data_IF_777890257341
#
_entry.id   IF_777890257341
#
_cell.length_a   1.000
_cell.length_b   1.000
_cell.length_c   1.000
_cell.angle_alpha   90.00
_cell.angle_beta   90.00
_cell.angle_gamma   90.00
#
_symmetry.space_group_name_H-M   'P 1'
#
loop_
_entity.id
_entity.type
_entity.pdbx_description
1 polymer ?
#
# COMPACT_ATOMS: atom_id res chain seq x y z
N UNK A 1 -41.63 56.00 4.61
CA UNK A 1 -40.14 56.50 5.48
C UNK A 1 -39.03 55.92 5.77
N UNK A 2 -38.12 56.21 4.74
CA UNK A 2 -36.62 55.68 4.44
C UNK A 2 -35.83 55.52 6.06
N UNK A 3 -35.18 54.23 5.40
CA UNK A 3 -34.24 53.61 6.18
C UNK A 3 -33.31 52.68 5.90
N UNK A 4 -32.31 53.11 4.96
CA UNK A 4 -31.67 52.46 4.41
C UNK A 4 -30.00 52.73 5.03
N UNK A 5 -29.78 51.66 5.60
CA UNK A 5 -27.96 51.92 5.93
C UNK A 5 -27.21 51.00 5.50
N UNK A 6 -26.32 51.50 5.06
CA UNK A 6 -24.79 50.57 4.60
C UNK A 6 -23.85 50.94 5.28
N UNK A 7 -22.87 49.47 5.76
CA UNK A 7 -21.71 50.09 5.71
C UNK A 7 -20.90 48.81 5.81
N UNK A 8 -20.02 48.51 4.94
CA UNK A 8 -18.30 48.91 4.69
C UNK A 8 -17.60 47.73 5.18
N UNK A 9 -16.76 47.27 4.17
CA UNK A 9 -16.02 46.31 4.19
C UNK A 9 -14.63 47.16 4.39
N UNK A 10 -13.75 46.49 5.16
CA UNK A 10 -12.43 46.79 5.21
C UNK A 10 -11.60 45.37 5.30
N UNK A 11 -10.73 44.80 4.34
CA UNK A 11 -9.66 44.25 3.94
C UNK A 11 -8.31 45.23 5.11
N UNK A 12 -7.25 44.40 5.55
CA UNK A 12 -5.91 44.40 5.14
C UNK A 12 -5.47 43.68 4.79
N UNK A 13 -4.55 43.55 3.63
CA UNK A 13 -3.41 44.16 2.82
C UNK A 13 -2.04 42.88 3.50
N UNK A 14 -1.35 42.37 2.77
CA UNK A 14 -0.33 41.88 2.39
C UNK A 14 0.77 41.78 3.11
N UNK A 15 1.56 40.64 3.94
CA UNK A 15 2.78 41.40 4.15
C UNK A 15 3.74 39.76 3.20
N UNK A 16 4.28 40.85 2.28
CA UNK A 16 5.35 39.70 1.48
C UNK A 16 6.91 39.84 2.20
N UNK A 17 7.44 38.61 2.13
CA UNK A 17 8.55 38.51 2.61
C UNK A 17 9.19 37.70 1.74
N UNK A 18 10.15 38.59 1.26
CA UNK A 18 11.16 38.01 0.61
C UNK A 18 12.26 37.05 0.97
N UNK A 19 12.93 36.43 0.31
CA UNK A 19 14.35 35.52 -0.12
C UNK A 19 15.62 35.66 1.29
N UNK A 20 16.21 34.78 0.74
CA UNK A 20 17.71 34.32 1.27
C UNK A 20 17.69 33.56 2.24
N UNK A 21 18.53 32.42 2.23
CA UNK A 21 19.66 32.03 1.74
C UNK A 21 20.16 30.23 1.53
N UNK A 22 20.28 30.20 0.16
CA UNK A 22 21.39 28.96 0.36
C UNK A 22 22.77 28.60 1.04
N UNK A 23 22.86 27.22 1.09
CA UNK A 23 23.52 26.67 1.69
C UNK A 23 23.65 24.73 1.26
N UNK A 24 24.29 24.55 0.41
CA UNK A 24 24.20 23.23 -0.19
C UNK A 24 25.51 22.25 1.00
N UNK A 25 25.32 21.01 1.48
CA UNK A 25 26.76 20.37 1.20
C UNK A 25 26.67 19.10 0.67
N UNK A 26 26.81 18.98 -0.51
CA UNK A 26 28.36 17.53 -0.33
C UNK A 26 27.71 16.12 -0.32
N UNK A 27 27.26 15.85 -1.01
CA UNK A 27 27.54 14.52 -1.76
C UNK A 27 29.45 13.75 -1.50
N UNK A 28 29.78 12.71 -0.52
CA UNK A 28 31.04 11.94 -0.98
C UNK A 28 30.75 10.60 -1.70
N UNK A 29 31.23 10.53 -2.81
CA UNK A 29 31.41 9.58 -3.72
C UNK A 29 32.46 8.56 -2.91
N UNK A 30 32.24 7.62 -3.28
CA UNK A 30 32.74 6.08 -3.07
C UNK A 30 34.47 6.50 -3.77
N UNK A 31 35.23 5.52 -2.98
CA UNK A 31 36.06 4.39 -3.73
C UNK A 31 37.07 3.97 -2.13
N UNK A 32 37.29 2.70 -2.04
CA UNK A 32 38.33 2.15 -1.72
C UNK A 32 39.67 1.87 -2.78
N UNK A 33 40.74 1.34 -2.55
CA UNK A 33 40.96 0.63 -1.78
C UNK A 33 42.97 0.82 -0.42
N UNK A 34 43.45 0.01 0.03
CA UNK A 34 44.58 -0.37 0.46
C UNK A 34 45.07 -1.45 0.82
N UNK A 35 45.68 -2.02 0.01
CA UNK A 35 46.33 -3.93 0.81
C UNK A 35 48.13 -3.21 1.59
N UNK A 36 48.13 -3.93 2.18
CA UNK A 36 49.80 -4.59 2.80
C UNK A 36 49.15 -5.73 3.38
N UNK A 37 49.52 -7.26 3.02
CA UNK A 37 50.88 -7.82 3.60
C UNK A 37 51.38 -7.60 5.46
N UNK A 38 51.21 -8.49 5.89
CA UNK A 38 51.92 -9.94 5.89
C UNK A 38 52.87 -10.88 7.06
N UNK A 39 51.41 -11.88 7.47
CA UNK A 39 52.37 -12.39 8.55
C UNK A 39 52.10 -13.96 8.79
N UNK A 40 52.48 -14.76 8.15
CA UNK A 40 52.81 -16.02 7.99
C UNK A 40 52.81 -16.98 9.19
N UNK A 41 51.91 -17.51 9.41
CA UNK A 41 51.96 -18.91 10.60
C UNK A 41 51.42 -20.13 9.80
N UNK A 42 52.14 -21.36 10.24
CA UNK A 42 52.08 -22.49 9.61
C UNK A 42 51.00 -23.30 9.51
N UNK A 43 50.72 -24.30 8.75
CA UNK A 43 49.32 -25.69 8.92
C UNK A 43 49.52 -26.54 10.23
N UNK A 44 48.24 -27.54 10.29
CA UNK A 44 48.13 -28.54 9.45
C UNK A 44 47.67 -28.84 8.78
N UNK A 45 47.55 -29.82 8.06
CA UNK A 45 46.73 -30.61 7.09
C UNK A 45 45.25 -31.14 7.12
N UNK A 46 44.65 -30.52 6.73
CA UNK A 46 42.88 -31.30 7.09
C UNK A 46 42.54 -31.95 5.40
N UNK A 47 42.61 -32.99 4.83
CA UNK A 47 42.48 -33.09 3.67
C UNK A 47 40.40 -33.55 3.78
N UNK A 48 40.25 -32.43 3.90
CA UNK A 48 38.71 -32.34 3.45
C UNK A 48 38.31 -32.47 1.83
N UNK A 49 37.40 -32.97 1.25
CA UNK A 49 36.99 -32.87 -0.18
C UNK A 49 35.96 -32.22 -0.44
N UNK A 50 36.22 -30.99 -0.58
CA UNK A 50 35.70 -29.71 -1.36
C UNK A 50 35.08 -30.46 -2.63
N UNK A 51 34.12 -31.06 -2.71
CA UNK A 51 33.23 -31.41 -3.37
C UNK A 51 32.60 -29.68 -3.85
N UNK A 52 33.07 -28.86 -4.60
CA UNK A 52 32.21 -28.04 -5.49
C UNK A 52 30.95 -28.71 -5.80
N UNK A 53 29.97 -28.56 -5.15
CA UNK A 53 28.22 -28.15 -5.38
C UNK A 53 28.20 -27.02 -5.90
N UNK A 54 28.10 -27.15 -7.09
CA UNK A 54 27.55 -25.69 -8.29
C UNK A 54 26.13 -26.04 -7.91
N UNK A 55 25.82 -25.36 -6.73
CA UNK A 55 24.64 -24.90 -6.91
C UNK A 55 23.88 -24.58 -7.95
N UNK A 56 23.35 -25.00 -8.37
CA UNK A 56 22.36 -24.44 -10.25
C UNK A 56 21.67 -23.88 -9.34
N UNK A 57 21.55 -22.01 -9.92
CA UNK A 57 20.91 -21.10 -9.45
C UNK A 57 19.27 -21.79 -10.02
N UNK A 58 18.36 -21.73 -9.64
CA UNK A 58 17.14 -22.02 -9.99
C UNK A 58 16.30 -20.96 -10.43
N UNK A 59 16.30 -20.79 -12.33
CA UNK A 59 16.12 -19.60 -12.56
C UNK A 59 14.18 -19.35 -12.26
N UNK A 60 13.40 -20.51 -11.71
CA UNK A 60 12.27 -20.34 -11.44
C UNK A 60 11.53 -19.06 -10.70
N UNK A 61 12.30 -18.58 -10.36
CA UNK A 61 11.70 -17.29 -9.00
C UNK A 61 11.85 -16.15 -9.46
N UNK A 62 12.05 -16.12 -10.71
CA UNK A 62 11.66 -14.44 -11.85
C UNK A 62 10.36 -15.39 -12.04
N UNK A 63 10.23 -15.65 -12.70
CA UNK A 63 8.90 -16.20 -12.95
C UNK A 63 7.47 -16.26 -12.68
N UNK A 64 7.53 -16.77 -11.07
CA UNK A 64 6.63 -16.44 -10.10
C UNK A 64 6.28 -15.52 -9.92
N UNK A 65 7.83 -13.85 -10.09
CA UNK A 65 7.16 -12.40 -9.66
C UNK A 65 6.52 -11.67 -10.64
N UNK A 66 6.92 -12.24 -12.06
CA UNK A 66 6.06 -11.50 -12.84
C UNK A 66 4.59 -12.29 -13.38
N UNK A 67 4.75 -13.76 -13.25
CA UNK A 67 3.47 -14.34 -13.06
C UNK A 67 2.36 -13.53 -12.05
N UNK A 68 3.02 -12.98 -11.14
CA UNK A 68 1.83 -12.89 -10.00
C UNK A 68 1.82 -11.37 -10.18
N UNK A 69 2.42 -10.14 -10.45
CA UNK A 69 2.06 -9.07 -11.21
C UNK A 69 1.72 -8.74 -12.54
N UNK A 70 1.61 -10.15 -13.41
CA UNK A 70 0.96 -9.98 -14.60
C UNK A 70 -0.43 -9.23 -14.88
N UNK A 71 -0.99 -9.56 -13.93
CA UNK A 71 -2.70 -9.16 -13.25
C UNK A 71 -2.89 -8.17 -13.18
N UNK A 72 -1.80 -7.06 -12.65
CA UNK A 72 -1.95 -6.06 -11.90
C UNK A 72 -0.98 -4.74 -12.82
N UNK A 73 -1.22 -3.94 -12.87
CA UNK A 73 -0.09 -2.64 -13.43
C UNK A 73 -0.86 -1.42 -12.41
N UNK A 74 0.33 -0.22 -12.74
CA UNK A 74 0.32 1.05 -11.72
C UNK A 74 0.68 1.98 -12.51
N UNK A 75 -0.52 2.68 -12.39
CA UNK A 75 -0.07 4.22 -12.96
C UNK A 75 0.32 5.55 -11.97
N UNK A 76 1.22 6.02 -11.94
CA UNK A 76 1.36 6.88 -11.33
C UNK A 76 0.50 8.00 -10.73
N UNK A 77 0.42 8.67 -10.20
CA UNK A 77 0.17 9.48 -9.64
C UNK A 77 0.76 10.67 -9.74
N UNK A 78 0.30 11.60 -10.41
CA UNK A 78 1.50 12.87 -10.43
C UNK A 78 1.48 13.82 -8.80
N UNK A 79 3.07 14.27 -8.88
CA UNK A 79 2.62 14.93 -7.27
C UNK A 79 2.27 15.95 -7.96
N UNK A 80 1.59 16.53 -6.99
CA UNK A 80 0.52 18.10 -7.45
C UNK A 80 1.82 18.82 -6.07
N UNK A 81 2.23 18.23 -4.87
CA UNK A 81 3.62 18.95 -4.02
C UNK A 81 2.62 19.93 -3.03
N UNK A 82 1.26 19.78 -3.15
CA UNK A 82 0.20 19.96 -1.77
C UNK A 82 0.75 19.75 -0.61
N UNK A 83 0.66 20.10 0.65
CA UNK A 83 1.09 19.54 1.92
C UNK A 83 0.34 18.54 2.42
N UNK A 84 -1.24 18.55 2.06
CA UNK A 84 -2.19 18.04 2.17
C UNK A 84 -2.71 16.82 1.47
N UNK A 85 -1.76 16.41 0.73
CA UNK A 85 -1.62 15.61 -0.59
C UNK A 85 -0.63 14.14 0.09
N UNK A 86 -1.36 13.28 0.04
CA UNK A 86 -0.55 11.78 0.26
C UNK A 86 0.68 11.94 -0.68
N UNK A 87 1.26 12.84 -2.00
CA UNK A 87 2.45 12.70 -2.53
C UNK A 87 3.48 13.92 -1.80
N UNK A 88 3.25 14.40 -0.62
CA UNK A 88 3.76 15.21 0.07
C UNK A 88 4.70 14.20 1.04
N UNK A 89 4.33 13.34 1.56
CA UNK A 89 4.78 11.93 2.74
C UNK A 89 5.25 11.23 1.95
N UNK A 90 4.90 10.68 0.59
CA UNK A 90 5.54 9.22 -0.17
C UNK A 90 6.29 10.07 -0.99
N UNK A 91 7.19 9.24 -1.50
CA UNK A 91 8.28 9.52 -2.56
C UNK A 91 7.53 8.76 -4.08
N UNK A 92 6.53 8.14 -4.36
CA UNK A 92 5.92 7.98 -5.12
C UNK A 92 4.39 7.29 -4.58
N UNK A 93 3.43 7.94 -5.29
CA UNK A 93 2.16 7.09 -5.35
C UNK A 93 1.47 6.18 -6.75
N UNK A 94 0.92 5.16 -6.62
CA UNK A 94 0.44 4.34 -8.05
C UNK A 94 -1.06 4.26 -7.58
N UNK A 95 -1.86 4.51 -8.21
CA UNK A 95 -3.31 3.67 -8.95
C UNK A 95 -2.86 2.37 -9.22
N UNK A 96 -3.62 1.67 -8.70
CA UNK A 96 -3.71 0.13 -9.03
C UNK A 96 -4.72 -0.05 -9.93
N UNK A 97 -4.17 -0.90 -11.38
CA UNK A 97 -5.19 -0.88 -12.00
C UNK A 97 -5.14 -2.52 -12.70
N UNK A 98 -6.48 -3.16 -11.93
CA UNK A 98 -6.60 -4.85 -12.26
C UNK A 98 -6.25 -4.81 -13.55
N UNK A 99 -5.59 -6.24 -14.50
CA UNK A 99 -5.84 -6.69 -15.39
C UNK A 99 -7.04 -7.43 -15.50
N UNK A 100 -7.15 -8.65 -14.97
CA UNK A 100 -7.96 -9.29 -14.81
C UNK A 100 -9.36 -8.69 -15.23
N UNK A 101 -9.74 -7.46 -14.49
CA UNK A 101 -11.12 -6.61 -15.10
C UNK A 101 -10.54 -6.51 -16.66
N UNK A 102 -11.22 -7.97 -17.74
CA UNK A 102 -10.95 -7.40 -19.06
C UNK A 102 -12.19 -6.28 -19.31
N UNK A 103 -11.69 -5.38 -20.33
CA UNK A 103 -12.22 -4.86 -21.24
C UNK A 103 -13.38 -4.67 -21.00
N UNK A 104 -14.20 -3.62 -20.20
CA UNK A 104 -15.58 -3.51 -19.84
C UNK A 104 -16.30 -4.46 -18.52
N UNK A 105 -15.18 -4.38 -17.52
CA UNK A 105 -16.20 -4.17 -16.03
C UNK A 105 -15.03 -4.03 -14.91
N UNK A 106 -14.94 -2.34 -14.13
CA UNK A 106 -14.18 -2.55 -13.04
C UNK A 106 -14.43 -3.40 -11.71
N UNK A 107 -13.92 -4.17 -11.03
CA UNK A 107 -13.89 -4.89 -9.69
C UNK A 107 -15.64 -4.81 -9.73
N UNK A 108 -16.69 -5.81 -10.80
CA UNK A 108 -17.91 -5.43 -10.39
C UNK A 108 -18.39 -7.01 -9.89
N UNK A 109 -18.87 -6.79 -8.34
CA UNK A 109 -19.58 -7.83 -7.73
C UNK A 109 -21.02 -7.78 -8.26
N UNK A 110 -21.78 -8.49 -9.30
CA UNK A 110 -22.89 -8.10 -9.58
C UNK A 110 -23.74 -8.80 -8.97
N UNK A 111 -23.85 -7.98 -7.86
CA UNK A 111 -25.26 -8.37 -6.97
C UNK A 111 -26.70 -7.24 -7.85
N UNK A 112 -26.76 -7.73 -9.32
CA UNK A 112 -27.72 -7.68 -10.05
C UNK A 112 -28.27 -6.11 -10.70
N UNK A 113 -27.42 -5.17 -9.62
CA UNK A 113 -27.60 -3.89 -10.13
C UNK A 113 -26.90 -2.39 -10.33
N UNK A 114 -26.16 -2.98 -8.90
CA UNK A 114 -24.87 -2.10 -8.82
C UNK A 114 -23.73 -2.41 -8.82
N UNK A 115 -22.81 -1.63 -9.25
CA UNK A 115 -21.52 -2.16 -9.33
C UNK A 115 -19.97 -1.37 -8.29
N UNK A 116 -19.50 -1.25 -7.59
CA UNK A 116 -19.27 -0.97 -6.41
C UNK A 116 -17.42 -1.10 -6.95
N UNK A 117 -16.77 0.28 -7.48
CA UNK A 117 -15.58 -0.19 -7.71
C UNK A 117 -14.42 0.89 -6.70
N UNK A 118 -13.66 0.09 -6.49
CA UNK A 118 -12.74 0.31 -5.55
C UNK A 118 -11.07 0.83 -5.76
N UNK A 119 -11.14 1.77 -6.09
CA UNK A 119 -9.60 2.12 -6.55
C UNK A 119 -8.60 2.31 -5.13
N UNK A 120 -7.45 1.30 -5.12
CA UNK A 120 -6.69 0.87 -4.24
C UNK A 120 -5.53 1.74 -4.72
N UNK A 121 -5.03 2.79 -3.35
CA UNK A 121 -3.70 3.59 -4.17
C UNK A 121 -2.53 2.83 -3.19
N UNK A 122 -1.27 2.83 -3.79
CA UNK A 122 0.19 2.14 -3.76
C UNK A 122 0.61 3.39 -3.19
N UNK A 123 1.38 3.72 -1.96
CA UNK A 123 2.08 4.47 -1.75
C UNK A 123 3.60 4.17 -1.13
N UNK A 124 4.61 4.74 -1.97
CA UNK A 124 5.52 3.92 -1.70
C UNK A 124 6.57 5.04 -0.93
N UNK A 125 7.08 4.49 0.55
CA UNK A 125 8.22 5.20 1.08
C UNK A 125 9.50 4.93 0.98
N UNK A 126 10.19 6.08 1.11
CA UNK A 126 12.07 6.54 0.94
C UNK A 126 12.95 5.56 1.47
N UNK A 127 12.55 4.61 2.37
CA UNK A 127 12.53 3.38 2.82
C UNK A 127 12.50 2.05 2.39
N UNK A 128 11.58 2.15 1.23
CA UNK A 128 11.20 0.85 0.61
C UNK A 128 9.53 0.44 1.72
N UNK A 129 9.17 0.80 2.49
CA UNK A 129 8.21 0.43 2.87
C UNK A 129 6.68 0.89 2.29
N UNK A 130 5.50 0.44 1.89
CA UNK A 130 4.61 0.98 1.13
C UNK A 130 3.26 0.79 2.24
N UNK A 131 2.67 1.62 2.01
CA UNK A 131 0.90 1.76 2.34
C UNK A 131 0.05 1.72 1.27
N UNK A 132 -0.87 0.60 1.62
CA UNK A 132 -2.19 0.49 0.73
C UNK A 132 -3.29 1.14 1.34
N UNK A 133 -3.83 1.82 0.48
CA UNK A 133 -5.06 2.09 1.34
C UNK A 133 -6.09 2.15 -0.09
N UNK A 134 -7.51 2.09 0.23
CA UNK A 134 -9.07 2.10 -0.87
C UNK A 134 -8.77 3.26 -1.42
N UNK A 135 -7.94 4.35 -1.89
CA UNK A 135 -8.32 5.65 -2.63
C UNK A 135 -9.58 6.66 -2.36
N UNK A 136 -10.00 6.47 -3.12
CA UNK A 136 -11.09 7.58 -3.09
C UNK A 136 -12.73 6.69 -3.07
N UNK A 137 -12.46 6.03 -2.56
CA UNK A 137 -14.16 5.62 -1.90
C UNK A 137 -15.49 6.18 -1.77
N UNK A 138 -15.73 7.71 -1.41
CA UNK A 138 -16.60 8.19 -1.38
C UNK A 138 -17.61 8.54 -2.75
N UNK A 139 -16.72 8.63 -4.10
CA UNK A 139 -16.51 9.33 -5.67
C UNK A 139 -17.25 7.48 -6.09
N UNK A 140 -16.99 6.24 -4.97
CA UNK A 140 -17.60 5.13 -6.30
C UNK A 140 -18.71 4.68 -5.65
N UNK A 141 -18.90 5.25 -4.38
CA UNK A 141 -20.05 4.94 -3.50
C UNK A 141 -21.65 5.65 -3.76
N UNK A 142 -22.58 4.77 -4.23
CA UNK A 142 -23.77 5.42 -4.54
C UNK A 142 -23.90 6.21 -3.18
N UNK A 143 -24.77 7.28 -3.49
CA UNK A 143 -25.53 8.14 -2.13
C UNK A 143 -26.03 7.11 -0.99
N UNK A 144 -26.76 6.16 -1.80
CA UNK A 144 -27.99 5.22 -1.13
C UNK A 144 -27.48 4.23 -0.27
N UNK A 145 -25.91 4.48 -0.59
CA UNK A 145 -25.17 3.14 0.42
C UNK A 145 -24.16 3.89 1.17
N UNK A 146 -23.70 2.85 2.29
CA UNK A 146 -23.09 3.01 3.11
C UNK A 146 -22.22 2.20 3.65
N UNK A 147 -20.79 1.99 3.96
CA UNK A 147 -19.93 1.11 4.33
C UNK A 147 -20.15 0.88 5.71
N UNK A 148 -20.65 -0.62 6.15
CA UNK A 148 -21.47 -0.96 7.12
C UNK A 148 -20.11 -1.68 8.18
N UNK A 149 -19.24 -2.52 7.62
CA UNK A 149 -17.96 -3.36 8.30
C UNK A 149 -16.59 -3.50 7.32
N UNK A 150 -15.75 -3.65 7.83
CA UNK A 150 -14.60 -4.44 7.32
C UNK A 150 -13.79 -5.54 7.88
N UNK A 151 -13.61 -6.67 7.04
CA UNK A 151 -12.90 -7.50 7.59
C UNK A 151 -12.14 -8.03 7.16
N UNK A 152 -10.89 -7.90 7.72
CA UNK A 152 -9.57 -8.33 7.89
C UNK A 152 -9.25 -10.15 7.41
N UNK A 153 -9.01 -10.39 6.57
CA UNK A 153 -9.06 -11.78 5.81
C UNK A 153 -7.46 -12.34 5.94
N UNK A 154 -6.48 -11.20 6.07
CA UNK A 154 -5.30 -11.23 6.43
C UNK A 154 -4.40 -11.22 7.31
N UNK A 155 -3.45 -11.80 8.03
CA UNK A 155 -2.98 -11.34 9.32
C UNK A 155 -1.75 -10.75 9.53
N UNK A 156 -1.39 -9.85 10.24
CA UNK A 156 0.04 -9.18 10.33
C UNK A 156 1.18 -10.40 10.67
N UNK A 157 2.68 -10.12 9.98
CA UNK A 157 3.96 -11.36 10.33
C UNK A 157 3.97 -10.69 11.88
N UNK A 158 4.54 -12.03 12.01
CA UNK A 158 5.24 -12.18 13.98
C UNK A 158 6.26 -11.33 13.81
N UNK A 159 6.98 -10.98 14.96
CA UNK A 159 7.45 -10.00 15.05
C UNK A 159 8.79 -10.79 14.92
N UNK A 160 9.97 -10.55 14.25
CA UNK A 160 10.92 -11.26 13.79
C UNK A 160 12.46 -10.34 13.62
N UNK A 161 13.59 -11.37 13.79
CA UNK A 161 14.87 -10.69 14.02
C UNK A 161 14.97 -10.22 12.66
N UNK A 162 16.06 -9.45 12.35
CA UNK A 162 16.84 -8.63 11.21
C UNK A 162 16.62 -9.85 10.07
N UNK A 163 17.63 -11.21 10.73
CA UNK A 163 18.31 -11.94 10.17
C UNK A 163 17.24 -13.05 9.19
N UNK A 164 15.94 -12.83 10.46
CA UNK A 164 14.51 -13.86 9.62
C UNK A 164 13.87 -12.72 8.60
N UNK A 165 13.96 -11.42 8.66
CA UNK A 165 13.67 -10.92 7.13
C UNK A 165 14.40 -10.93 6.10
N UNK A 166 15.50 -10.67 6.40
CA UNK A 166 16.02 -10.62 5.38
C UNK A 166 15.82 -12.53 4.74
N UNK A 167 15.69 -13.16 5.41
CA UNK A 167 15.85 -14.95 5.18
C UNK A 167 14.15 -14.98 4.25
N UNK A 168 13.06 -14.04 4.63
CA UNK A 168 12.18 -14.38 4.38
C UNK A 168 11.65 -13.69 3.12
N UNK A 169 12.27 -12.38 3.03
CA UNK A 169 12.50 -11.81 1.98
C UNK A 169 13.25 -12.14 0.63
N UNK A 170 14.41 -13.17 1.01
CA UNK A 170 14.62 -13.55 -0.40
C UNK A 170 14.10 -15.04 -0.62
N UNK A 171 13.38 -15.50 0.33
CA UNK A 171 12.94 -16.67 0.27
C UNK A 171 11.40 -15.98 -0.71
N UNK A 172 10.78 -14.75 -0.51
CA UNK A 172 9.68 -14.34 -1.35
C UNK A 172 10.27 -14.07 -2.65
N UNK A 173 11.12 -13.11 -2.46
CA UNK A 173 12.01 -13.34 -4.29
C UNK A 173 12.12 -14.29 -4.74
N UNK A 174 12.47 -15.70 -4.39
CA UNK A 174 12.22 -16.84 -4.95
C UNK A 174 10.69 -17.51 -5.28
N UNK A 175 9.77 -16.96 -5.39
CA UNK A 175 8.20 -17.06 -5.55
C UNK A 175 7.79 -18.33 -4.00
N UNK A 176 8.76 -18.43 -3.18
CA UNK A 176 8.91 -19.36 -2.46
C UNK A 176 8.41 -18.33 -1.12
N UNK A 177 6.79 -18.54 -0.59
CA UNK A 177 6.15 -18.24 -0.04
C UNK A 177 5.12 -18.44 0.62
N UNK A 178 4.55 -19.56 1.76
CA UNK A 178 3.37 -19.99 2.11
C UNK A 178 2.71 -18.56 2.47
N UNK A 179 1.19 -18.32 1.37
CA UNK A 179 0.71 -17.69 1.79
C UNK A 179 -0.19 -18.14 2.90
N UNK A 180 -0.18 -17.26 4.15
CA UNK A 180 -1.37 -17.81 5.06
C UNK A 180 -1.12 -16.70 6.08
N UNK A 181 -2.43 -16.58 6.84
CA UNK A 181 -3.17 -15.64 7.68
C UNK A 181 -1.48 -15.81 9.07
N UNK A 182 -1.40 -16.31 9.02
CA UNK A 182 -0.64 -16.65 10.57
C UNK A 182 1.35 -16.22 9.85
N UNK A 183 1.78 -16.18 8.48
CA UNK A 183 2.67 -15.91 8.31
C UNK A 183 2.71 -13.64 7.47
N UNK A 184 1.72 -13.50 7.65
CA UNK A 184 1.41 -12.25 6.89
C UNK A 184 2.20 -12.23 5.53
N UNK A 185 2.53 -12.83 4.98
CA UNK A 185 3.06 -13.07 3.72
C UNK A 185 1.90 -13.25 2.64
N UNK A 186 1.45 -12.03 1.81
CA UNK A 186 0.52 -12.01 0.62
C UNK A 186 1.67 -11.42 -1.25
N UNK A 187 0.71 -11.88 -1.91
CA UNK A 187 1.00 -11.80 -3.28
C UNK A 187 0.08 -11.12 -3.55
N UNK A 188 0.28 -10.19 -5.18
CA UNK A 188 -0.68 -9.17 -5.60
C UNK A 188 -1.61 -10.39 -5.66
N UNK A 189 -3.56 -9.58 -5.92
CA UNK A 189 -4.57 -10.31 -6.00
C UNK A 189 -4.91 -10.96 -5.03
N UNK A 190 -3.99 -11.47 -3.68
CA UNK A 190 -4.38 -12.30 -2.73
C UNK A 190 -5.95 -11.10 -2.01
N UNK A 191 -6.80 -11.79 -1.55
CA UNK A 191 -7.52 -10.91 -0.83
C UNK A 191 -7.30 -10.96 0.55
N UNK A 192 -7.07 -9.56 1.25
CA UNK A 192 -6.92 -9.27 2.38
C UNK A 192 -7.78 -8.96 3.47
N UNK A 193 -9.01 -8.56 3.06
CA UNK A 193 -10.21 -7.85 3.37
C UNK A 193 -10.91 -7.56 2.84
N UNK A 194 -12.30 -7.34 3.33
CA UNK A 194 -13.87 -7.81 3.05
C UNK A 194 -14.48 -6.03 3.30
N UNK A 195 -14.68 -5.69 2.17
CA UNK A 195 -15.40 -4.35 2.74
C UNK A 195 -17.19 -4.41 2.61
N UNK A 196 -18.04 -4.66 3.91
CA UNK A 196 -19.30 -4.88 3.61
C UNK A 196 -19.89 -3.46 3.92
N UNK A 197 -20.61 -3.39 2.52
CA UNK A 197 -21.69 -2.54 2.26
C UNK A 197 -22.71 -2.80 2.24
N UNK A 198 -23.95 -2.08 2.28
CA UNK A 198 -25.07 -1.61 2.60
C UNK A 198 -26.07 -0.73 2.26
N UNK A 199 -27.35 -0.87 1.68
CA UNK A 199 -28.47 0.45 2.03
C UNK A 199 -28.37 1.12 3.01
N UNK A 200 -28.24 2.44 3.18
CA UNK A 200 -28.40 2.75 4.11
C UNK A 200 -30.02 3.11 4.25
N UNK A 201 -31.06 2.47 5.57
CA UNK A 201 -31.73 2.44 5.80
C UNK A 201 -32.28 3.54 6.39
N UNK A 202 -33.29 3.99 5.71
CA UNK A 202 -33.96 5.42 6.30
C UNK A 202 -35.21 4.73 7.24
N UNK A 203 -34.84 4.33 8.54
CA UNK A 203 -35.31 4.17 9.82
C UNK A 203 -35.62 2.49 9.96
N UNK A 204 -35.23 2.60 11.52
CA UNK A 204 -35.55 1.26 12.15
C UNK A 204 -36.75 0.31 11.53
N UNK A 205 -36.73 -0.07 10.31
CA UNK A 205 -37.64 -1.25 9.99
C UNK A 205 -36.66 -2.37 10.14
N UNK A 206 -36.86 -3.21 11.30
CA UNK A 206 -36.32 -4.87 11.54
C UNK A 206 -36.68 -5.83 10.51
N UNK A 207 -36.21 -5.22 9.13
CA UNK A 207 -36.02 -6.63 7.82
C UNK A 207 -34.52 -6.91 7.99
N UNK A 208 -34.00 -8.04 7.97
CA UNK A 208 -32.89 -9.27 8.02
C UNK A 208 -32.64 -9.42 6.86
N UNK A 209 -33.25 -8.44 5.78
CA UNK A 209 -32.87 -9.00 4.67
C UNK A 209 -32.95 -7.27 3.61
N UNK A 210 -31.29 -7.30 4.02
CA UNK A 210 -30.58 -5.90 3.76
C UNK A 210 -29.66 -6.63 2.22
N UNK A 211 -29.87 -7.16 0.97
CA UNK A 211 -28.58 -7.44 0.59
C UNK A 211 -27.29 -6.78 0.28
N UNK A 212 -26.40 -6.95 1.51
CA UNK A 212 -25.04 -6.49 1.54
C UNK A 212 -24.20 -6.87 1.05
N UNK A 213 -23.75 -5.60 -0.20
CA UNK A 213 -22.37 -6.34 -0.65
C UNK A 213 -21.20 -6.45 -0.41
N UNK A 214 -20.70 -7.47 -0.65
CA UNK A 214 -19.47 -7.59 -0.04
C UNK A 214 -18.41 -7.57 -1.04
N UNK A 215 -17.60 -6.09 -0.97
CA UNK A 215 -16.47 -5.89 -2.19
C UNK A 215 -14.84 -6.76 -1.18
N UNK A 216 -14.72 -7.22 -2.04
CA UNK A 216 -12.85 -7.80 -1.75
C UNK A 216 -12.03 -7.18 -2.06
N UNK A 217 -11.23 -6.83 -1.23
CA UNK A 217 -9.93 -5.88 -1.14
C UNK A 217 -8.56 -6.44 -1.24
N UNK A 218 -7.96 -6.25 -1.99
CA UNK A 218 -7.00 -7.35 -2.61
C UNK A 218 -5.46 -6.84 -2.23
N UNK A 219 -4.38 -7.50 -1.93
CA UNK A 219 -2.94 -6.75 -1.88
C UNK A 219 -2.79 -6.61 -3.39
N UNK A 220 -1.72 -5.34 -3.63
CA UNK A 220 -1.58 -5.26 -4.61
C UNK A 220 -0.27 -5.45 -5.08
N UNK A 221 0.67 -5.36 -3.78
CA UNK A 221 1.89 -5.88 -3.79
C UNK A 221 2.62 -7.20 -3.26
N UNK A 222 3.49 -7.95 -3.83
CA UNK A 222 4.37 -9.20 -2.80
C UNK A 222 4.67 -8.23 -2.02
N UNK A 223 4.39 -8.21 -0.75
CA UNK A 223 4.84 -7.96 0.50
C UNK A 223 4.85 -9.01 1.78
N UNK A 224 4.87 -8.68 2.86
CA UNK A 224 4.59 -8.64 4.54
C UNK A 224 3.87 -7.24 5.20
N UNK A 225 2.85 -8.38 5.44
CA UNK A 225 1.84 -6.95 6.07
C UNK A 225 2.68 -6.72 7.59
N UNK A 226 2.87 -5.61 7.75
CA UNK A 226 3.62 -4.99 8.70
C UNK A 226 2.65 -5.00 9.94
N UNK A 227 1.78 -4.30 9.77
CA UNK A 227 0.72 -3.86 10.64
C UNK A 227 -0.98 -3.48 9.37
N UNK A 228 -2.04 -3.42 10.01
CA UNK A 228 -3.30 -3.62 10.06
C UNK A 228 -4.10 -2.34 11.12
N UNK A 229 -4.37 -1.35 9.93
CA UNK A 229 -5.23 -0.35 11.02
C UNK A 229 -6.50 -0.62 11.24
N UNK A 230 -6.56 -1.56 12.29
CA UNK A 230 -7.73 -1.83 13.32
C UNK A 230 -8.53 -1.37 13.79
N UNK A 231 -8.13 0.47 13.79
CA UNK A 231 -9.69 1.18 13.92
C UNK A 231 -10.42 1.07 12.79
N UNK A 232 -10.43 0.54 11.67
CA UNK A 232 -11.52 0.37 10.53
C UNK A 232 -12.72 -0.71 11.13
N UNK A 233 -12.40 -1.25 11.76
CA UNK A 233 -12.82 -3.03 12.44
C UNK A 233 -14.24 -2.10 13.51
N UNK A 234 -13.85 -1.19 13.78
CA UNK A 234 -14.75 0.26 14.83
C UNK A 234 -15.37 0.67 13.98
N UNK A 235 -14.71 1.81 13.17
CA UNK A 235 -14.86 2.93 12.48
C UNK A 235 -14.96 2.51 10.76
N UNK A 236 -15.77 1.96 10.26
CA UNK A 236 -15.42 1.76 8.93
C UNK A 236 -15.41 2.72 8.40
N UNK A 237 -16.60 3.88 8.52
CA UNK A 237 -16.74 5.13 7.95
C UNK A 237 -15.41 6.33 7.56
N UNK A 238 -14.46 5.77 8.19
CA UNK A 238 -13.60 6.90 7.91
C UNK A 238 -12.38 6.87 6.62
N UNK A 239 -12.75 5.70 5.97
CA UNK A 239 -12.46 5.38 4.83
C UNK A 239 -13.09 5.88 3.59
N UNK A 240 -14.24 6.57 4.03
CA UNK A 240 -15.12 7.59 3.10
C UNK A 240 -14.54 9.12 3.50
N UNK A 241 -13.78 9.73 4.52
CA UNK A 241 -13.86 10.52 5.22
C UNK A 241 -12.19 10.72 4.36
N UNK A 242 -10.90 10.19 5.27
CA UNK A 242 -9.94 10.08 5.08
C UNK A 242 -9.16 9.24 4.89
N UNK A 243 -9.30 8.67 3.81
CA UNK A 243 -8.41 7.15 3.21
C UNK A 243 -7.10 6.77 3.82
N UNK A 244 -6.36 8.01 4.12
CA UNK A 244 -4.97 8.07 3.80
C UNK A 244 -4.42 8.00 5.26
N UNK A 245 -5.13 9.18 5.99
CA UNK A 245 -4.26 9.33 7.65
C UNK A 245 -5.25 7.78 8.62
N UNK A 246 -6.58 8.07 8.59
CA UNK A 246 -7.10 7.12 9.32
C UNK A 246 -7.51 6.30 9.23
N UNK A 247 -7.67 5.98 7.81
CA UNK A 247 -8.22 4.86 7.11
C UNK A 247 -7.04 3.99 6.70
#
# INVERSE_FOLDING_TARGET
MTGTEANKTKEPAAAVLTAEETTNPQNPEKQPPVAEQGLATSAPTATANAESRKRKRSTGGANALQEAYAKVSFAPLEPTGRPDRPDFFFSSSYTVVDSDNGEGTDGQVCAASVSIEVRQIVHNHVNGLCMVTVGELSESLPPSMEVKSIRFLAGEAPPCSNAAKRKRQAQMLRGKGTINRTTGVVEPSTVIAELVVGMKLANDTNDNDTDDIIVPLRACVWGTILELNTNLLSKPRILLDDPLLDG
#
